data_IF_851332509080
#
_entry.id   IF_851332509080
#
_cell.length_a   1.000
_cell.length_b   1.000
_cell.length_c   1.000
_cell.angle_alpha   90.00
_cell.angle_beta   90.00
_cell.angle_gamma   90.00
#
_symmetry.space_group_name_H-M   'P 1'
#
loop_
_entity.id
_entity.type
_entity.pdbx_description
1 polymer ?
#
# COMPACT_ATOMS: atom_id res chain seq x y z
N UNK A 1 -25.93 -0.28 6.71
CA UNK A 1 -24.30 0.07 6.14
C UNK A 1 -25.02 1.14 5.22
N UNK A 2 -23.96 2.60 5.47
CA UNK A 2 -24.36 3.83 4.99
C UNK A 2 -23.46 3.30 3.56
N UNK A 3 -23.83 3.15 2.18
CA UNK A 3 -22.83 3.24 0.95
C UNK A 3 -22.04 4.64 1.28
N UNK A 4 -20.83 4.52 0.99
CA UNK A 4 -19.85 5.41 0.98
C UNK A 4 -18.75 5.26 -0.31
N UNK A 5 -18.83 6.49 -1.17
CA UNK A 5 -17.99 6.71 -2.54
C UNK A 5 -17.27 7.67 -2.75
N UNK A 6 -15.77 8.11 -3.02
CA UNK A 6 -15.34 8.80 -3.45
C UNK A 6 -14.68 9.19 -4.58
N UNK A 7 -14.46 10.07 -5.24
CA UNK A 7 -14.02 10.51 -6.48
C UNK A 7 -13.18 11.36 -6.68
N UNK A 8 -12.07 11.10 -6.95
CA UNK A 8 -11.18 12.36 -6.91
C UNK A 8 -10.42 12.63 -8.32
N UNK A 9 -10.36 13.61 -9.24
CA UNK A 9 -9.79 13.85 -10.45
C UNK A 9 -8.96 14.79 -10.52
N UNK A 10 -7.61 14.59 -11.51
CA UNK A 10 -7.04 15.93 -11.36
C UNK A 10 -6.44 15.64 -12.95
N UNK A 11 -6.44 17.21 -13.42
CA UNK A 11 -5.98 17.76 -14.52
C UNK A 11 -4.26 18.22 -14.62
N UNK A 12 -3.78 17.52 -15.14
CA UNK A 12 -2.28 18.08 -15.06
C UNK A 12 -1.65 18.25 -15.97
N UNK A 13 -1.73 18.26 -17.39
CA UNK A 13 -1.41 18.73 -18.24
C UNK A 13 -1.96 20.02 -19.28
N UNK A 14 -3.47 20.65 -18.54
CA UNK A 14 -3.70 21.95 -18.75
C UNK A 14 -5.04 21.84 -17.75
N UNK A 15 -5.09 23.32 -17.73
CA UNK A 15 -5.84 23.84 -16.29
C UNK A 15 -7.17 23.69 -17.00
N UNK A 16 -8.39 23.13 -16.02
CA UNK A 16 -9.97 23.07 -16.40
C UNK A 16 -9.77 24.74 -17.01
N UNK A 17 -10.98 24.86 -17.87
CA UNK A 17 -11.11 25.98 -18.51
C UNK A 17 -12.29 26.59 -17.44
N UNK A 18 -12.80 27.65 -17.60
CA UNK A 18 -14.12 28.74 -16.77
C UNK A 18 -15.25 27.48 -17.45
N UNK A 19 -15.63 26.88 -18.89
CA UNK A 19 -16.34 26.78 -19.31
C UNK A 19 -16.33 24.79 -18.96
N UNK A 20 -15.31 23.92 -19.08
CA UNK A 20 -15.21 23.05 -18.20
C UNK A 20 -15.54 23.01 -16.69
N UNK A 21 -15.13 23.70 -16.02
CA UNK A 21 -15.62 24.08 -14.51
C UNK A 21 -17.08 24.31 -14.54
N UNK A 22 -18.26 24.96 -15.58
CA UNK A 22 -19.44 25.03 -15.67
C UNK A 22 -20.12 23.53 -15.98
N UNK A 23 -19.22 22.80 -17.29
CA UNK A 23 -20.11 21.84 -17.39
C UNK A 23 -19.98 20.64 -16.44
N UNK A 24 -18.57 20.31 -15.29
CA UNK A 24 -18.27 19.97 -14.32
C UNK A 24 -19.21 20.03 -13.18
N UNK A 25 -19.66 21.42 -13.10
CA UNK A 25 -20.74 22.18 -12.49
C UNK A 25 -22.04 21.18 -12.57
N UNK A 26 -22.59 21.41 -13.84
CA UNK A 26 -23.71 20.69 -13.97
C UNK A 26 -23.70 18.53 -13.78
N UNK A 27 -22.57 18.34 -13.70
CA UNK A 27 -22.59 16.66 -13.06
C UNK A 27 -22.82 16.71 -11.88
N UNK A 28 -22.23 17.83 -10.63
CA UNK A 28 -22.02 17.57 -9.37
C UNK A 28 -22.33 18.84 -8.92
N UNK A 29 -23.27 20.08 -8.35
CA UNK A 29 -23.79 21.14 -7.70
C UNK A 29 -22.52 20.82 -6.48
N UNK A 30 -22.56 19.51 -5.86
CA UNK A 30 -21.84 19.72 -4.69
C UNK A 30 -20.49 19.30 -4.57
N UNK A 31 -19.76 19.02 -5.85
CA UNK A 31 -18.36 18.72 -6.18
C UNK A 31 -17.54 20.09 -5.72
N UNK A 32 -16.71 19.66 -4.86
CA UNK A 32 -15.01 20.64 -5.21
C UNK A 32 -14.08 21.08 -6.66
N UNK A 33 -14.70 21.55 -7.31
CA UNK A 33 -14.42 22.11 -8.51
C UNK A 33 -12.98 23.30 -8.09
N UNK A 34 -11.94 22.95 -8.65
CA UNK A 34 -10.45 23.96 -8.76
C UNK A 34 -10.41 23.98 -10.33
N UNK A 35 -9.39 25.04 -10.74
CA UNK A 35 -8.52 25.19 -12.12
C UNK A 35 -7.96 23.45 -12.11
N UNK A 36 -7.94 22.88 -11.10
CA UNK A 36 -6.69 21.59 -12.22
C UNK A 36 -7.59 20.37 -11.51
N UNK A 37 -8.87 20.34 -10.30
CA UNK A 37 -9.20 19.26 -9.68
C UNK A 37 -10.54 19.22 -9.91
N UNK A 38 -11.18 18.36 -9.40
CA UNK A 38 -12.64 17.50 -9.44
C UNK A 38 -13.24 16.34 -8.06
N UNK A 39 -13.34 17.00 -6.91
CA UNK A 39 -13.53 16.17 -5.95
C UNK A 39 -15.05 15.85 -5.28
N UNK A 40 -15.53 14.66 -5.28
CA UNK A 40 -16.93 14.58 -4.76
C UNK A 40 -16.57 13.29 -4.04
N UNK A 41 -17.82 13.44 -3.03
CA UNK A 41 -17.98 12.17 -2.36
C UNK A 41 -19.32 12.21 -2.13
N UNK A 42 -19.90 10.47 -2.14
CA UNK A 42 -21.54 10.25 -1.97
C UNK A 42 -21.69 9.01 -0.91
N UNK A 43 -22.58 9.29 0.18
CA UNK A 43 -23.20 8.86 1.19
C UNK A 43 -24.16 8.22 0.49
N UNK A 44 -24.87 8.59 -0.38
CA UNK A 44 -26.27 7.87 -0.99
C UNK A 44 -25.93 8.29 -2.25
N UNK A 45 -26.01 7.15 -3.42
CA UNK A 45 -26.30 7.71 -4.94
C UNK A 45 -24.91 7.62 -5.53
N UNK A 46 -24.76 8.43 -6.59
CA UNK A 46 -23.75 7.92 -7.57
C UNK A 46 -23.23 9.51 -8.48
N UNK A 47 -21.79 9.23 -8.94
CA UNK A 47 -21.43 10.43 -9.88
C UNK A 47 -22.65 10.54 -11.44
N UNK A 48 -23.25 11.05 -11.53
CA UNK A 48 -24.10 11.43 -12.61
C UNK A 48 -23.04 11.29 -13.72
N UNK A 49 -21.94 11.11 -13.96
CA UNK A 49 -21.21 10.90 -15.52
C UNK A 49 -20.21 9.56 -15.60
N UNK A 50 -19.56 9.10 -16.81
CA UNK A 50 -18.59 7.94 -16.95
C UNK A 50 -17.28 8.57 -16.40
N UNK A 51 -16.86 8.13 -15.41
CA UNK A 51 -15.30 8.43 -15.08
C UNK A 51 -14.34 8.58 -16.43
N UNK A 52 -14.54 7.34 -17.00
CA UNK A 52 -13.36 7.51 -18.16
C UNK A 52 -13.99 8.60 -19.25
N UNK A 53 -15.42 8.58 -19.45
CA UNK A 53 -15.68 10.11 -20.10
C UNK A 53 -15.28 11.63 -19.80
N UNK A 54 -15.44 11.46 -18.41
CA UNK A 54 -14.34 12.60 -17.61
C UNK A 54 -12.83 12.67 -17.74
N UNK A 55 -12.22 11.43 -17.47
CA UNK A 55 -10.86 11.21 -18.02
C UNK A 55 -10.20 11.29 -19.29
N UNK A 56 -11.13 11.25 -20.50
CA UNK A 56 -10.95 11.54 -21.79
C UNK A 56 -11.26 12.80 -22.42
N UNK A 57 -12.16 13.75 -21.93
CA UNK A 57 -12.65 15.05 -22.18
C UNK A 57 -11.68 16.03 -20.90
N UNK A 58 -11.76 15.80 -19.38
CA UNK A 58 -10.67 16.98 -18.38
C UNK A 58 -9.42 16.24 -17.89
N UNK A 59 -9.38 15.28 -17.37
CA UNK A 59 -8.76 14.94 -16.19
C UNK A 59 -7.45 13.76 -17.15
N UNK A 60 -6.24 13.70 -15.89
CA UNK A 60 -5.02 13.14 -16.40
C UNK A 60 -4.80 12.13 -15.35
N UNK A 61 -5.53 12.06 -14.41
CA UNK A 61 -5.43 11.11 -12.90
C UNK A 61 -6.79 11.47 -12.55
N UNK A 62 -7.34 10.11 -12.11
CA UNK A 62 -8.37 9.69 -11.17
C UNK A 62 -8.38 8.49 -9.76
N UNK A 63 -8.65 8.52 -8.81
CA UNK A 63 -8.77 7.68 -8.05
C UNK A 63 -10.33 7.75 -7.27
N UNK A 64 -11.03 6.43 -7.44
CA UNK A 64 -11.87 6.03 -6.73
C UNK A 64 -12.11 4.97 -5.66
N UNK A 65 -12.54 5.07 -4.81
CA UNK A 65 -12.71 4.26 -3.36
C UNK A 65 -13.84 4.11 -2.88
N UNK A 66 -14.24 2.71 -2.61
CA UNK A 66 -15.46 2.78 -1.83
C UNK A 66 -15.48 1.97 -0.64
N UNK A 67 -16.60 2.18 0.47
CA UNK A 67 -16.95 1.41 1.75
C UNK A 67 -17.09 0.13 1.47
N UNK A 68 -17.13 -0.80 0.60
CA UNK A 68 -17.15 -1.59 0.30
C UNK A 68 -15.87 -2.41 -0.69
N UNK A 69 -14.85 -1.31 -0.49
CA UNK A 69 -13.50 -1.90 -0.74
C UNK A 69 -13.17 -2.33 -2.09
N UNK A 70 -13.82 -1.33 -2.84
CA UNK A 70 -13.53 -1.20 -4.58
C UNK A 70 -12.39 -0.11 -4.30
N UNK A 71 -11.49 -0.45 -5.05
CA UNK A 71 -10.43 1.07 -5.52
C UNK A 71 -9.99 0.92 -6.77
N UNK A 72 -9.66 1.94 -7.41
CA UNK A 72 -9.40 1.87 -8.46
C UNK A 72 -8.78 3.61 -9.04
N UNK A 73 -7.82 3.41 -9.75
CA UNK A 73 -6.97 4.65 -10.72
C UNK A 73 -6.92 4.36 -12.16
N UNK A 74 -7.13 5.94 -11.94
CA UNK A 74 -6.84 5.92 -14.13
C UNK A 74 -6.07 6.88 -14.02
N UNK A 75 -5.27 6.47 -15.47
CA UNK A 75 -4.23 7.48 -15.65
C UNK A 75 -4.06 7.69 -17.54
N UNK A 76 -4.44 9.12 -17.63
CA UNK A 76 -4.88 9.30 -18.98
C UNK A 76 -3.29 8.94 -19.76
N UNK A 77 -2.70 8.32 -20.80
CA UNK A 77 -1.51 8.39 -20.92
C UNK A 77 -1.56 9.23 -22.37
N UNK A 78 -0.96 10.12 -23.33
CA UNK A 78 -0.47 10.15 -24.33
C UNK A 78 -0.01 9.32 -25.10
N UNK A 79 -0.48 8.69 -26.05
CA UNK A 79 -0.01 7.73 -26.79
C UNK A 79 1.56 7.58 -27.75
N UNK A 80 1.80 9.23 -27.95
CA UNK A 80 3.30 9.21 -28.22
C UNK A 80 3.95 8.66 -27.56
N UNK A 81 3.64 8.83 -26.25
CA UNK A 81 4.89 8.83 -25.11
C UNK A 81 4.45 6.94 -24.81
N UNK A 82 3.70 6.26 -24.80
CA UNK A 82 3.20 4.94 -24.66
C UNK A 82 3.76 3.83 -25.65
N UNK A 83 5.14 2.50 -25.02
CA UNK A 83 5.41 1.80 -25.36
C UNK A 83 4.29 0.49 -25.48
N UNK A 84 3.36 0.31 -26.35
CA UNK A 84 2.19 0.04 -26.34
C UNK A 84 2.61 -1.84 -26.53
N UNK A 85 3.85 -2.36 -27.36
CA UNK A 85 4.04 -3.89 -26.76
C UNK A 85 5.16 -4.13 -25.76
N UNK A 86 5.23 -3.12 -24.77
CA UNK A 86 6.11 -3.46 -23.34
C UNK A 86 4.73 -3.09 -22.54
N UNK A 87 3.70 -2.29 -22.23
CA UNK A 87 2.78 -1.67 -21.65
C UNK A 87 1.84 -3.13 -22.05
N UNK A 88 1.77 -3.94 -23.56
CA UNK A 88 0.69 -5.13 -23.54
C UNK A 88 1.64 -6.50 -22.55
N UNK A 89 2.71 -6.60 -22.76
CA UNK A 89 3.56 -7.06 -21.60
C UNK A 89 3.01 -7.26 -19.87
N UNK A 90 3.14 -5.75 -19.81
CA UNK A 90 2.96 -5.53 -18.14
C UNK A 90 1.79 -5.88 -17.63
N UNK A 91 0.62 -5.93 -18.30
CA UNK A 91 -1.08 -6.02 -18.12
C UNK A 91 -1.47 -7.21 -18.37
N UNK A 92 -0.29 -7.64 -19.39
CA UNK A 92 -0.77 -9.29 -19.48
C UNK A 92 -1.17 -10.45 -18.13
N UNK A 93 -2.36 -11.09 -18.14
CA UNK A 93 -3.02 -12.07 -16.81
C UNK A 93 -3.71 -11.46 -15.72
N UNK A 94 -3.27 -10.04 -15.75
CA UNK A 94 -4.21 -9.24 -14.76
C UNK A 94 -5.87 -8.93 -15.43
N UNK A 95 -6.62 -9.40 -14.61
CA UNK A 95 -7.75 -9.13 -14.64
C UNK A 95 -7.95 -7.24 -14.58
N UNK A 96 -7.38 -7.33 -13.58
CA UNK A 96 -7.47 -5.94 -12.28
C UNK A 96 -7.39 -4.41 -13.57
N UNK A 97 -6.10 -4.88 -14.66
CA UNK A 97 -6.11 -4.10 -15.32
C UNK A 97 -6.86 -3.59 -16.87
N UNK A 98 -7.27 -2.67 -17.09
CA UNK A 98 -7.89 -2.72 -18.57
C UNK A 98 -7.38 -1.11 -19.11
N UNK A 99 -6.55 -1.29 -20.62
CA UNK A 99 -6.28 -0.47 -21.87
C UNK A 99 -7.57 0.27 -22.66
N UNK A 100 -7.93 1.25 -22.17
CA UNK A 100 -8.99 1.58 -23.39
C UNK A 100 -8.59 3.00 -24.12
N UNK A 101 -8.86 3.05 -25.27
CA UNK A 101 -8.97 4.18 -26.68
C UNK A 101 -9.37 5.46 -26.15
N UNK A 102 -8.49 6.39 -25.95
CA UNK A 102 -9.21 7.95 -25.81
C UNK A 102 -8.22 9.01 -27.02
N UNK A 103 -8.38 8.22 -28.08
CA UNK A 103 -7.61 9.29 -29.41
C UNK A 103 -6.61 9.43 -29.15
N UNK A 104 -6.08 10.40 -29.10
CA UNK A 104 -4.73 10.33 -29.27
C UNK A 104 -4.07 10.42 -27.65
N UNK A 105 -4.79 9.65 -27.05
CA UNK A 105 -4.53 9.00 -26.00
C UNK A 105 -4.97 8.02 -25.26
N UNK A 106 -4.33 7.21 -24.24
CA UNK A 106 -4.74 6.01 -23.70
C UNK A 106 -5.64 6.04 -22.26
N UNK A 107 -6.31 5.25 -21.71
CA UNK A 107 -6.80 5.31 -20.27
C UNK A 107 -6.58 4.00 -19.91
N UNK A 108 -5.60 4.40 -18.95
CA UNK A 108 -5.06 2.83 -18.22
C UNK A 108 -5.85 2.96 -16.61
N UNK A 109 -6.26 2.15 -16.79
CA UNK A 109 -7.40 1.70 -15.61
C UNK A 109 -6.98 0.22 -14.95
N UNK A 110 -6.85 0.18 -13.76
CA UNK A 110 -6.65 -0.24 -12.47
C UNK A 110 -7.51 -0.76 -11.41
N UNK A 111 -8.13 -1.75 -11.15
CA UNK A 111 -9.31 -1.63 -10.68
C UNK A 111 -9.58 -2.78 -9.78
N UNK A 112 -9.26 -2.94 -8.35
CA UNK A 112 -9.50 -4.10 -7.12
C UNK A 112 -11.02 -4.10 -6.62
N UNK A 113 -11.71 -5.15 -6.52
CA UNK A 113 -12.77 -4.82 -6.01
C UNK A 113 -12.86 -6.23 -4.54
N UNK A 114 -13.43 -6.10 -3.90
CA UNK A 114 -14.10 -6.77 -2.31
C UNK A 114 -12.49 -7.07 -1.74
N UNK A 115 -11.33 -5.88 -1.88
CA UNK A 115 -10.35 -6.36 -0.88
C UNK A 115 -10.74 -6.41 0.56
N UNK A 116 -10.18 -7.41 1.28
CA UNK A 116 -10.49 -7.87 2.63
C UNK A 116 -9.55 -6.30 3.55
N UNK A 117 -10.20 -5.95 3.43
CA UNK A 117 -9.87 -4.58 4.61
C UNK A 117 -11.33 -4.25 5.50
N UNK A 118 -10.65 -3.69 6.96
CA UNK A 118 -11.35 -3.70 7.74
C UNK A 118 -11.11 -2.03 8.15
N UNK A 119 -10.78 -1.48 7.64
CA UNK A 119 -10.29 0.17 7.64
C UNK A 119 -11.49 0.93 7.03
N UNK A 120 -11.71 1.67 7.74
CA UNK A 120 -12.50 2.52 6.97
C UNK A 120 -12.03 3.26 6.55
N UNK A 121 -12.78 4.49 5.10
CA UNK A 121 -11.93 5.36 4.69
C UNK A 121 -12.49 6.81 5.36
N UNK A 122 -10.91 7.10 5.46
CA UNK A 122 -11.47 8.46 5.92
C UNK A 122 -11.70 9.69 4.96
N UNK A 123 -12.44 10.67 5.35
CA UNK A 123 -13.08 11.58 4.62
C UNK A 123 -11.36 12.37 3.84
N UNK A 124 -11.79 12.45 2.32
CA UNK A 124 -10.34 13.24 1.83
C UNK A 124 -8.83 12.93 1.90
N UNK A 125 -8.60 11.23 2.01
CA UNK A 125 -7.54 10.53 1.89
C UNK A 125 -6.44 11.42 0.74
N UNK A 126 -5.08 11.92 1.08
CA UNK A 126 -4.28 12.11 -0.10
C UNK A 126 -3.97 11.18 -1.28
N UNK A 127 -4.65 10.31 -1.08
CA UNK A 127 -4.25 9.39 -2.24
C UNK A 127 -3.89 9.75 -4.10
N UNK A 128 -4.71 10.80 -4.40
CA UNK A 128 -4.76 10.68 -5.71
C UNK A 128 -3.05 11.59 -5.59
N UNK A 129 -2.39 12.92 -4.38
CA UNK A 129 -1.25 13.66 -4.67
C UNK A 129 -0.38 12.50 -4.36
N UNK A 130 -0.07 11.23 -3.71
CA UNK A 130 0.38 10.31 -3.84
C UNK A 130 0.67 9.38 -5.23
N UNK A 131 -0.22 8.94 -5.94
CA UNK A 131 -0.58 8.46 -7.32
C UNK A 131 -0.19 9.12 -8.07
N UNK A 132 -0.54 10.47 -8.41
CA UNK A 132 -0.16 11.38 -9.24
C UNK A 132 1.17 11.31 -10.58
N UNK A 133 2.49 11.46 -9.10
CA UNK A 133 3.65 11.04 -9.27
C UNK A 133 3.48 9.90 -10.49
N UNK A 134 3.11 8.69 -10.33
CA UNK A 134 3.33 7.57 -11.16
C UNK A 134 3.36 7.40 -12.88
N UNK A 135 2.10 8.62 -13.07
CA UNK A 135 1.79 9.04 -13.91
C UNK A 135 3.42 9.29 -14.74
N UNK A 136 3.59 10.79 -14.22
CA UNK A 136 4.87 11.45 -14.47
C UNK A 136 6.10 10.54 -14.90
N UNK A 137 6.61 9.59 -13.99
CA UNK A 137 7.59 9.06 -13.91
C UNK A 137 7.49 7.67 -15.10
N UNK A 138 6.47 7.38 -15.06
CA UNK A 138 5.86 6.36 -16.55
C UNK A 138 5.92 6.98 -17.88
N UNK A 139 5.83 8.27 -17.98
CA UNK A 139 5.54 8.99 -19.12
C UNK A 139 7.18 9.18 -19.25
N UNK A 140 8.11 9.71 -18.44
CA UNK A 140 9.44 10.01 -17.94
C UNK A 140 10.27 8.80 -18.43
N UNK A 141 9.46 7.72 -19.01
CA UNK A 141 10.22 6.21 -19.19
C UNK A 141 10.93 5.65 -17.80
N UNK A 142 9.93 5.58 -16.62
CA UNK A 142 10.38 4.96 -15.26
C UNK A 142 9.85 3.61 -15.69
N UNK A 143 10.39 2.14 -15.35
CA UNK A 143 9.33 1.52 -15.77
C UNK A 143 8.85 0.68 -14.54
N UNK A 144 9.00 1.37 -13.74
CA UNK A 144 8.10 1.17 -11.92
C UNK A 144 6.76 0.55 -12.08
N UNK A 145 5.95 1.58 -12.84
CA UNK A 145 4.52 1.70 -13.01
C UNK A 145 4.29 -0.22 -13.81
N UNK A 146 5.18 0.12 -14.82
CA UNK A 146 4.85 -1.14 -15.45
C UNK A 146 5.40 -2.55 -14.84
N UNK A 147 6.62 -2.72 -13.59
CA UNK A 147 6.29 -3.77 -13.09
C UNK A 147 4.97 -3.92 -12.08
N UNK A 148 4.95 -2.90 -11.45
CA UNK A 148 3.35 -3.22 -10.61
C UNK A 148 2.38 -3.60 -11.05
N UNK A 149 2.02 -3.11 -12.34
CA UNK A 149 1.14 -3.71 -13.02
C UNK A 149 1.16 -5.10 -13.30
N UNK A 150 2.52 -5.68 -13.34
CA UNK A 150 2.38 -6.68 -14.07
C UNK A 150 2.14 -8.15 -12.61
N UNK A 151 2.77 -7.14 -11.39
CA UNK A 151 2.88 -7.53 -10.21
C UNK A 151 1.09 -8.02 -9.73
N UNK A 152 0.43 -7.67 -9.98
CA UNK A 152 -0.73 -7.59 -9.83
C UNK A 152 -0.98 -8.98 -10.19
N UNK A 153 -0.75 -9.09 -12.02
CA UNK A 153 -1.11 -10.97 -12.25
C UNK A 153 -0.26 -12.03 -11.40
N UNK A 154 0.46 -11.28 -10.90
CA UNK A 154 1.78 -12.32 -10.50
C UNK A 154 1.01 -12.45 -8.95
N UNK A 155 0.72 -11.81 -8.23
CA UNK A 155 -0.03 -11.67 -6.86
C UNK A 155 -1.13 -12.76 -6.90
N UNK A 156 -2.29 -12.65 -8.07
CA UNK A 156 -3.26 -12.95 -8.38
C UNK A 156 -3.00 -14.45 -8.55
N UNK A 157 -1.92 -14.86 -9.10
CA UNK A 157 -1.46 -16.27 -9.72
C UNK A 157 -1.95 -16.79 -11.37
N UNK A 158 -2.57 -15.28 -11.63
CA UNK A 158 -3.35 -14.95 -13.09
C UNK A 158 -1.95 -15.53 -14.33
N UNK A 159 -0.36 -15.20 -13.84
CA UNK A 159 0.57 -15.06 -14.70
C UNK A 159 1.50 -16.25 -14.51
N UNK A 160 1.58 -17.25 -15.58
CA UNK A 160 2.47 -18.56 -15.95
C UNK A 160 3.67 -18.35 -14.74
N UNK A 161 4.14 -19.30 -14.34
CA UNK A 161 5.39 -19.14 -13.16
C UNK A 161 6.62 -18.91 -14.66
N UNK A 162 6.71 -19.59 -15.87
CA UNK A 162 7.68 -19.42 -16.94
C UNK A 162 7.60 -17.90 -17.40
N UNK A 163 7.11 -17.22 -17.37
CA UNK A 163 6.86 -16.07 -17.69
C UNK A 163 7.81 -15.24 -17.46
N UNK A 164 8.55 -14.53 -17.93
CA UNK A 164 9.34 -13.41 -17.74
C UNK A 164 9.19 -12.07 -17.35
N UNK A 165 9.81 -11.47 -16.13
CA UNK A 165 9.42 -10.03 -16.39
C UNK A 165 9.72 -9.31 -17.20
N UNK A 166 8.42 -8.59 -17.54
CA UNK A 166 8.09 -7.60 -18.25
C UNK A 166 9.76 -6.22 -18.69
N UNK A 167 10.04 -5.89 -17.17
CA UNK A 167 11.30 -4.87 -17.00
C UNK A 167 11.89 -5.63 -15.87
N UNK A 168 12.86 -4.70 -15.82
CA UNK A 168 14.30 -4.92 -14.71
C UNK A 168 14.46 -5.25 -13.58
N UNK A 169 12.96 -4.37 -12.63
CA UNK A 169 13.32 -4.50 -11.44
C UNK A 169 12.21 -3.10 -11.14
N UNK A 170 12.07 -3.35 -9.67
CA UNK A 170 11.39 -2.38 -9.10
C UNK A 170 11.92 -1.14 -7.89
N UNK A 171 13.30 -1.77 -7.64
CA UNK A 171 14.02 -1.21 -7.29
C UNK A 171 14.40 0.37 -7.94
N UNK A 172 15.47 1.18 -6.57
CA UNK A 172 14.47 1.78 -4.81
C UNK A 172 12.84 2.07 -5.34
N UNK A 173 12.28 1.56 -4.03
CA UNK A 173 10.72 2.06 -4.24
C UNK A 173 10.75 3.63 -4.22
N UNK A 174 10.06 4.28 -4.81
CA UNK A 174 9.54 5.51 -4.67
C UNK A 174 8.09 5.45 -3.54
N UNK A 175 7.87 6.54 -2.84
CA UNK A 175 6.42 7.25 -2.74
C UNK A 175 5.21 6.52 -2.91
N UNK A 176 5.77 7.05 -4.83
CA UNK A 176 4.07 6.72 -5.26
C UNK A 176 4.13 4.88 -5.43
N UNK A 177 5.06 4.55 -5.80
CA UNK A 177 5.24 2.91 -5.80
C UNK A 177 4.93 2.18 -4.49
N UNK A 178 5.05 2.40 -3.60
CA UNK A 178 4.76 2.09 -2.08
C UNK A 178 3.48 2.24 -1.58
N UNK A 179 3.32 3.36 -1.86
CA UNK A 179 1.55 3.98 -1.84
C UNK A 179 0.39 2.74 -2.52
N UNK A 180 1.03 2.62 -4.35
CA UNK A 180 0.25 1.97 -5.07
C UNK A 180 0.03 0.59 -4.63
N UNK A 181 1.37 -0.17 -4.42
CA UNK A 181 1.77 -1.42 -3.70
C UNK A 181 0.54 -1.61 -2.44
N UNK A 182 0.63 -0.56 -1.37
CA UNK A 182 -0.26 -0.38 -0.37
C UNK A 182 -2.01 -0.49 -0.79
N UNK A 183 -2.31 0.59 -1.38
CA UNK A 183 -3.49 0.97 -2.25
C UNK A 183 -3.82 -0.29 -2.75
N UNK A 184 -3.62 -0.96 -3.44
CA UNK A 184 -4.35 -2.46 -4.53
C UNK A 184 -3.53 -3.49 -3.34
N UNK A 185 -3.37 -3.68 -2.79
CA UNK A 185 -2.93 -4.68 -1.38
C UNK A 185 -2.11 -5.76 -2.34
N UNK A 186 -1.36 -5.02 -3.28
CA UNK A 186 -0.10 -6.32 -3.02
C UNK A 186 0.74 -7.05 -2.01
N UNK A 187 0.96 -8.18 -2.25
CA UNK A 187 1.95 -8.84 -1.50
C UNK A 187 3.06 -7.99 -0.77
N UNK A 188 3.70 -7.62 0.49
CA UNK A 188 4.89 -6.71 0.64
C UNK A 188 5.93 -7.49 0.06
N UNK A 189 5.88 -8.80 0.75
CA UNK A 189 7.34 -10.04 0.06
C UNK A 189 7.05 -9.78 -1.18
N UNK A 190 6.16 -9.87 -2.05
CA UNK A 190 6.39 -10.10 -3.54
C UNK A 190 7.15 -8.49 -4.10
N UNK A 191 6.43 -7.29 -3.63
CA UNK A 191 6.89 -6.13 -3.83
C UNK A 191 8.26 -6.04 -3.35
N UNK A 192 8.61 -6.94 -2.15
CA UNK A 192 10.17 -6.59 -1.74
C UNK A 192 11.11 -7.48 -2.93
N UNK A 193 11.11 -8.46 -2.68
CA UNK A 193 11.59 -9.56 -4.14
C UNK A 193 11.60 -8.88 -5.13
N UNK A 194 11.19 -8.05 -5.78
CA UNK A 194 10.99 -7.22 -6.81
C UNK A 194 11.83 -6.00 -6.93
N UNK A 195 11.99 -5.37 -5.78
CA UNK A 195 12.85 -4.21 -5.35
C UNK A 195 14.29 -4.65 -5.19
N UNK A 196 14.32 -5.97 -5.13
CA UNK A 196 15.71 -6.45 -5.13
C UNK A 196 16.77 -5.79 -6.03
N UNK A 197 15.82 -6.04 -7.07
CA UNK A 197 16.40 -5.27 -8.43
C UNK A 197 16.32 -4.19 -8.99
N UNK A 198 16.94 -3.25 -9.21
CA UNK A 198 16.90 -1.85 -9.78
C UNK A 198 16.38 -1.79 -10.93
N UNK A 199 15.05 -0.88 -10.83
CA UNK A 199 13.69 -0.65 -11.87
C UNK A 199 14.79 -0.08 -12.77
N UNK A 200 15.77 0.36 -12.79
CA UNK A 200 16.79 1.26 -13.67
C UNK A 200 18.09 0.87 -13.63
N UNK A 201 19.16 -0.34 -14.35
CA UNK A 201 20.42 -0.56 -14.52
C UNK A 201 21.18 0.46 -14.89
N UNK A 202 21.95 0.50 -13.76
CA UNK A 202 23.11 1.94 -13.90
C UNK A 202 22.92 3.21 -12.37
N UNK A 203 23.88 4.00 -12.52
CA UNK A 203 23.41 4.81 -11.85
C UNK A 203 22.73 6.09 -12.54
N UNK A 204 21.97 6.55 -11.66
CA UNK A 204 21.04 7.95 -12.12
C UNK A 204 21.74 8.63 -13.00
N UNK A 205 21.52 9.63 -13.96
CA UNK A 205 22.12 10.38 -15.32
C UNK A 205 22.29 11.49 -14.06
N UNK A 206 24.20 12.03 -13.67
CA UNK A 206 24.21 13.19 -13.64
C UNK A 206 23.96 14.22 -14.98
N UNK A 207 23.84 15.39 -14.12
CA UNK A 207 24.00 17.14 -15.14
C UNK A 207 25.07 16.66 -15.93
N UNK A 208 25.79 16.32 -15.98
CA UNK A 208 27.07 16.27 -16.45
C UNK A 208 26.88 15.49 -17.86
N UNK A 209 26.28 14.17 -17.19
CA UNK A 209 26.30 13.14 -18.31
C UNK A 209 24.43 13.21 -19.33
N UNK A 210 23.51 13.69 -18.58
CA UNK A 210 22.44 14.66 -19.24
C UNK A 210 22.71 15.79 -20.65
N UNK A 211 23.81 16.42 -19.97
CA UNK A 211 24.26 17.22 -21.45
C UNK A 211 25.08 16.89 -22.10
N UNK A 212 25.95 15.42 -21.74
CA UNK A 212 27.15 14.86 -23.00
C UNK A 212 26.10 14.38 -23.46
N UNK A 213 24.59 13.63 -23.38
CA UNK A 213 23.51 13.08 -24.23
C UNK A 213 22.58 14.27 -24.98
N UNK A 214 22.70 15.14 -24.36
CA UNK A 214 21.72 16.12 -24.95
C UNK A 214 22.47 16.67 -26.37
N UNK A 215 23.88 17.40 -25.80
CA UNK A 215 24.88 17.45 -27.24
C UNK A 215 25.07 16.44 -28.17
N UNK A 216 25.23 14.97 -27.76
CA UNK A 216 24.98 14.02 -29.16
C UNK A 216 23.89 13.85 -29.98
N UNK A 217 23.02 14.72 -29.42
CA UNK A 217 21.65 14.08 -30.28
C UNK A 217 21.56 15.02 -31.46
N UNK A 218 21.32 15.16 -32.69
CA UNK A 218 21.60 15.25 -33.99
C UNK A 218 20.60 16.65 -33.69
N UNK A 219 21.44 18.10 -34.35
CA UNK A 219 20.85 18.87 -34.24
C UNK A 219 19.11 19.07 -34.25
N UNK A 220 18.81 18.84 -35.61
CA UNK A 220 17.39 18.68 -35.52
C UNK A 220 16.35 18.53 -34.76
N UNK A 221 16.93 17.20 -33.76
CA UNK A 221 16.19 16.87 -32.62
C UNK A 221 15.97 17.99 -31.49
N UNK A 222 17.48 18.47 -31.22
CA UNK A 222 17.55 19.35 -30.09
C UNK A 222 16.83 20.72 -30.52
N UNK A 223 16.68 20.95 -31.82
CA UNK A 223 15.58 21.91 -32.13
C UNK A 223 14.31 21.88 -32.20
N UNK A 224 14.46 20.59 -32.32
CA UNK A 224 12.59 20.23 -32.29
C UNK A 224 11.87 19.97 -30.30
N UNK A 225 12.90 19.39 -29.65
CA UNK A 225 12.49 19.77 -28.42
C UNK A 225 12.51 21.10 -27.90
N UNK A 226 13.14 22.04 -28.48
CA UNK A 226 13.55 23.47 -27.87
C UNK A 226 11.88 24.30 -29.07
N UNK A 227 11.75 23.70 -29.95
CA UNK A 227 9.96 24.00 -30.75
C UNK A 227 9.14 23.74 -29.47
N UNK A 228 9.11 22.63 -29.17
CA UNK A 228 8.24 21.80 -28.50
C UNK A 228 7.84 23.01 -27.00
N UNK A 229 8.76 23.02 -26.99
CA UNK A 229 9.20 23.62 -25.11
C UNK A 229 8.84 24.99 -25.39
N UNK A 230 8.73 25.73 -26.74
CA UNK A 230 8.27 27.13 -26.62
C UNK A 230 7.18 27.28 -27.35
N UNK A 231 6.40 26.19 -27.93
CA UNK A 231 4.84 25.73 -28.02
C UNK A 231 3.97 25.36 -27.09
N UNK A 232 4.49 25.45 -26.00
CA UNK A 232 3.84 24.90 -24.39
C UNK A 232 3.33 23.82 -24.65
N UNK A 233 4.36 22.24 -25.49
CA UNK A 233 3.93 21.18 -24.99
C UNK A 233 4.31 20.54 -23.59
N UNK A 234 3.22 20.03 -22.85
CA UNK A 234 3.70 19.55 -21.71
C UNK A 234 4.10 18.54 -21.08
N UNK A 235 4.36 17.68 -22.48
CA UNK A 235 5.38 16.47 -22.46
C UNK A 235 6.81 16.72 -22.96
N UNK A 236 7.10 17.53 -23.39
CA UNK A 236 8.36 17.63 -23.85
C UNK A 236 9.65 17.00 -23.46
N UNK A 237 9.39 17.64 -22.11
CA UNK A 237 10.54 16.59 -21.01
C UNK A 237 10.02 15.53 -20.60
N UNK A 238 9.16 14.68 -20.73
CA UNK A 238 9.44 13.53 -20.56
C UNK A 238 9.75 12.56 -21.86
N UNK A 239 9.51 13.70 -22.90
CA UNK A 239 9.46 12.66 -24.61
C UNK A 239 11.26 12.91 -24.52
N UNK A 240 12.05 14.18 -23.87
CA UNK A 240 13.28 14.29 -24.04
C UNK A 240 13.71 12.73 -22.87
N UNK A 241 13.48 13.37 -21.49
CA UNK A 241 14.09 12.38 -20.50
C UNK A 241 13.87 10.40 -21.69
N UNK A 242 12.96 10.24 -21.63
CA UNK A 242 13.02 9.09 -22.93
C UNK A 242 14.11 9.15 -23.61
N UNK A 243 14.08 9.43 -24.29
CA UNK A 243 15.10 9.55 -25.69
C UNK A 243 16.59 9.75 -25.39
N UNK A 244 16.86 10.51 -24.06
CA UNK A 244 18.04 10.34 -23.64
C UNK A 244 18.07 9.28 -22.70
N UNK A 245 17.23 8.09 -21.93
CA UNK A 245 17.49 7.24 -21.50
C UNK A 245 18.01 5.71 -21.90
N UNK A 246 18.01 5.85 -23.63
CA UNK A 246 18.87 4.56 -24.82
C UNK A 246 18.21 2.96 -24.18
N UNK A 247 18.54 1.83 -24.67
CA UNK A 247 18.63 1.01 -24.07
C UNK A 247 19.75 0.71 -23.15
N UNK A 248 19.07 0.48 -21.80
CA UNK A 248 19.75 -0.19 -21.05
C UNK A 248 20.34 -1.81 -21.13
N UNK A 249 21.69 -1.88 -20.80
CA UNK A 249 22.19 -3.16 -20.38
C UNK A 249 21.35 -4.16 -19.30
N UNK A 250 20.66 -4.56 -19.40
CA UNK A 250 19.35 -5.19 -17.92
C UNK A 250 19.67 -6.61 -17.88
N UNK A 251 19.72 -7.25 -16.68
CA UNK A 251 20.41 -8.40 -16.13
C UNK A 251 18.84 -9.27 -17.14
N UNK A 252 19.48 -10.71 -17.11
CA UNK A 252 18.40 -11.68 -17.54
C UNK A 252 17.20 -11.60 -16.81
N UNK A 253 15.83 -11.71 -17.46
CA UNK A 253 14.46 -11.37 -16.56
C UNK A 253 14.89 -12.68 -15.56
N UNK A 254 14.19 -12.88 -14.44
CA UNK A 254 13.70 -13.70 -14.02
C UNK A 254 12.13 -13.87 -14.13
N UNK A 255 11.74 -15.26 -13.56
CA UNK A 255 10.19 -15.14 -14.25
C UNK A 255 9.51 -15.12 -13.20
N UNK A 256 8.21 -15.51 -13.36
CA UNK A 256 7.03 -15.57 -12.16
C UNK A 256 7.05 -16.15 -11.14
N UNK A 257 7.71 -17.46 -11.10
CA UNK A 257 7.96 -18.47 -10.27
C UNK A 257 9.21 -18.45 -9.07
N UNK A 258 10.19 -18.02 -10.39
CA UNK A 258 11.36 -17.56 -9.52
C UNK A 258 10.77 -16.24 -8.25
N UNK A 259 10.49 -15.22 -8.83
CA UNK A 259 10.16 -14.40 -8.41
C UNK A 259 9.10 -14.90 -7.01
N UNK A 260 7.97 -15.28 -6.78
CA UNK A 260 7.41 -16.16 -5.93
C UNK A 260 8.07 -16.66 -5.12
N UNK A 261 8.66 -17.55 -5.42
CA UNK A 261 10.01 -18.67 -4.67
C UNK A 261 10.42 -17.52 -3.75
N UNK A 262 11.01 -15.83 -4.00
CA UNK A 262 12.18 -15.24 -3.78
C UNK A 262 11.24 -14.80 -2.43
N UNK A 263 9.77 -14.05 -2.92
CA UNK A 263 8.98 -13.74 -2.03
C UNK A 263 8.18 -14.83 -0.84
N UNK A 264 8.02 -15.97 -0.93
CA UNK A 264 7.83 -16.86 0.08
C UNK A 264 9.42 -16.80 1.62
N UNK A 265 10.41 -16.70 0.20
CA UNK A 265 11.53 -16.78 1.08
C UNK A 265 12.02 -15.76 2.20
N UNK A 266 11.51 -14.20 1.35
CA UNK A 266 11.37 -13.13 2.44
C UNK A 266 10.77 -13.41 3.77
N UNK A 267 9.14 -13.45 3.04
CA UNK A 267 8.00 -13.77 4.27
C UNK A 267 8.92 -14.88 5.04
N UNK A 268 9.06 -15.71 5.18
CA UNK A 268 9.66 -16.58 6.10
C UNK A 268 10.22 -16.12 7.23
N UNK A 269 11.35 -15.70 6.76
CA UNK A 269 12.50 -14.30 7.47
C UNK A 269 12.22 -13.56 8.03
N UNK A 270 10.89 -12.42 7.19
CA UNK A 270 10.16 -11.96 8.21
C UNK A 270 9.43 -12.76 9.63
N UNK A 271 8.75 -13.91 8.93
CA UNK A 271 7.84 -14.06 10.32
C UNK A 271 8.84 -14.89 11.27
N UNK A 272 10.17 -14.85 11.06
CA UNK A 272 11.25 -15.71 11.80
C UNK A 272 11.73 -14.74 12.92
N UNK A 273 11.92 -13.53 12.26
CA UNK A 273 12.50 -12.11 12.62
C UNK A 273 11.40 -11.98 13.63
N UNK A 274 10.43 -11.55 13.60
CA UNK A 274 9.36 -11.54 14.17
C UNK A 274 9.08 -12.29 15.39
N UNK A 275 9.15 -13.59 15.43
CA UNK A 275 9.03 -14.47 16.35
C UNK A 275 10.46 -14.68 17.83
N UNK A 276 11.61 -13.87 16.83
CA UNK A 276 12.31 -13.83 17.45
C UNK A 276 12.50 -12.63 18.36
N UNK A 277 11.88 -11.95 17.76
CA UNK A 277 11.68 -10.17 18.11
C UNK A 277 10.64 -10.31 19.44
N UNK A 278 9.53 -11.61 19.10
CA UNK A 278 8.53 -11.62 20.45
C UNK A 278 9.05 -12.26 21.25
N UNK A 279 9.69 -13.30 21.01
CA UNK A 279 10.19 -14.11 21.86
C UNK A 279 11.18 -13.35 23.00
N UNK A 280 12.01 -12.55 22.44
CA UNK A 280 12.80 -11.69 23.25
C UNK A 280 12.07 -10.73 24.04
N UNK A 281 11.52 -10.25 23.41
CA UNK A 281 10.90 -9.30 24.48
C UNK A 281 9.89 -9.95 25.41
N UNK A 282 9.12 -10.83 25.10
CA UNK A 282 8.69 -11.94 25.98
C UNK A 282 9.14 -12.66 27.68
N UNK A 283 10.88 -12.46 27.16
CA UNK A 283 11.50 -12.97 27.83
C UNK A 283 12.30 -11.71 29.00
N UNK A 284 12.48 -10.60 28.58
CA UNK A 284 12.47 -9.36 29.35
C UNK A 284 11.12 -9.35 29.91
N UNK A 285 10.19 -9.44 29.90
CA UNK A 285 8.68 -8.94 30.44
C UNK A 285 8.96 -10.08 31.42
N UNK A 286 9.27 -11.32 31.37
CA UNK A 286 8.90 -12.21 32.65
C UNK A 286 10.31 -12.42 33.35
N UNK A 287 11.30 -11.93 32.90
CA UNK A 287 12.82 -11.72 33.69
C UNK A 287 12.58 -10.61 34.73
N UNK A 288 11.74 -9.03 34.36
CA UNK A 288 11.19 -8.05 34.81
C UNK A 288 10.10 -8.36 36.32
N UNK A 289 9.09 -9.67 35.58
CA UNK A 289 8.40 -9.66 36.32
C UNK A 289 8.72 -10.98 37.44
N UNK A 290 9.50 -11.76 37.29
CA UNK A 290 10.14 -12.49 37.87
C UNK A 290 11.25 -11.82 39.29
N UNK A 291 12.23 -10.78 38.82
CA UNK A 291 12.75 -9.87 40.14
C UNK A 291 11.68 -9.01 40.58
N UNK A 292 10.55 -8.66 40.57
CA UNK A 292 9.46 -7.97 41.44
C UNK A 292 9.11 -9.30 42.40
N UNK A 293 8.96 -10.60 42.10
CA UNK A 293 8.86 -11.81 43.52
C UNK A 293 7.74 -11.28 44.16
N UNK A 294 7.98 -11.38 45.40
CA UNK A 294 6.63 -11.16 46.59
C UNK A 294 6.19 -9.83 45.94
N UNK A 295 6.52 -8.82 45.63
CA UNK A 295 5.73 -7.76 44.89
C UNK A 295 5.00 -7.78 44.13
N UNK A 296 5.02 -8.32 43.04
CA UNK A 296 3.79 -8.63 41.98
C UNK A 296 2.44 -9.67 42.54
N UNK A 297 3.01 -10.40 43.55
CA UNK A 297 1.74 -10.76 44.24
C UNK A 297 1.01 -9.73 45.64
N UNK A 298 2.04 -9.01 45.88
CA UNK A 298 1.32 -7.91 46.83
C UNK A 298 0.24 -7.01 46.06
N UNK A 299 0.62 -7.03 44.62
CA UNK A 299 0.05 -6.05 43.87
C UNK A 299 -1.45 -6.47 43.68
N UNK A 300 -1.07 -8.01 43.29
CA UNK A 300 -2.52 -8.53 42.88
C UNK A 300 -3.78 -8.10 44.29
N UNK A 301 -3.05 -8.55 45.66
CA UNK A 301 -3.67 -7.90 47.10
C UNK A 301 -3.98 -6.97 47.10
N UNK A 302 -3.56 -5.80 46.20
CA UNK A 302 -3.65 -4.38 46.46
C UNK A 302 -5.13 -4.00 45.42
N UNK A 303 -4.59 -4.34 44.42
CA UNK A 303 -5.78 -4.24 43.35
C UNK A 303 -7.03 -5.04 43.62
N UNK A 304 -7.18 -6.36 44.31
CA UNK A 304 -8.50 -6.54 44.97
C UNK A 304 -9.09 -6.05 46.00
N UNK A 305 -7.92 -5.32 46.85
CA UNK A 305 -8.55 -4.66 48.05
C UNK A 305 -9.07 -3.45 47.55
N UNK A 306 -8.87 -2.87 46.67
CA UNK A 306 -9.90 -1.67 45.41
C UNK A 306 -11.49 -2.19 45.80
N UNK A 307 -12.05 -3.26 45.63
CA UNK A 307 -13.69 -4.36 45.69
C UNK A 307 -14.07 -3.89 44.02
N UNK A 308 -13.61 -3.03 43.12
CA UNK A 308 -14.14 -2.45 42.40
C UNK A 308 -13.57 -3.27 40.57
N UNK A 309 -14.44 -3.18 39.30
CA UNK A 309 -14.19 -4.24 39.00
C UNK A 309 -12.84 -4.00 37.78
N UNK A 310 -12.34 -2.49 37.89
CA UNK A 310 -10.93 -2.57 37.32
C UNK A 310 -10.09 -2.97 37.90
N UNK A 311 -10.22 -2.99 39.89
CA UNK A 311 -9.29 -3.80 40.35
C UNK A 311 -9.20 -4.88 40.63
N UNK A 312 -10.15 -5.64 40.11
CA UNK A 312 -10.12 -7.01 39.76
C UNK A 312 -9.87 -7.59 37.94
N UNK A 313 -9.90 -6.30 37.45
CA UNK A 313 -9.50 -7.06 35.73
C UNK A 313 -7.88 -6.42 35.92
N UNK A 314 -7.14 -5.86 36.43
CA UNK A 314 -5.98 -5.49 36.61
C UNK A 314 -5.39 -6.70 37.63
N UNK A 315 -5.86 -7.39 39.26
CA UNK A 315 -5.92 -8.69 39.24
C UNK A 315 -5.41 -9.77 38.37
N UNK A 316 -6.41 -9.84 37.90
CA UNK A 316 -6.43 -10.84 36.78
C UNK A 316 -5.50 -10.70 35.53
N UNK A 317 -5.55 -10.12 35.70
CA UNK A 317 -4.08 -9.32 34.49
C UNK A 317 -2.57 -10.10 34.59
N UNK A 318 -2.04 -9.58 36.46
CA UNK A 318 -1.23 -9.42 37.72
C UNK A 318 -1.06 -11.31 37.56
N UNK A 319 -2.00 -12.02 37.38
CA UNK A 319 -2.25 -13.60 37.68
C UNK A 319 -1.54 -14.30 36.16
N UNK A 320 -2.15 -13.32 35.10
CA UNK A 320 -1.94 -14.25 33.70
C UNK A 320 -0.44 -14.02 33.68
N UNK A 321 0.12 -12.82 33.67
CA UNK A 321 1.35 -12.97 33.59
C UNK A 321 2.47 -13.45 34.63
N UNK A 322 1.72 -13.81 35.72
CA UNK A 322 2.22 -14.53 36.92
C UNK A 322 1.98 -15.92 36.45
N UNK A 323 1.25 -16.77 36.04
CA UNK A 323 0.84 -17.67 35.50
C UNK A 323 2.55 -18.30 34.22
N UNK A 324 1.93 -16.98 33.17
CA UNK A 324 3.14 -16.92 32.23
C UNK A 324 4.55 -17.21 32.78
N UNK A 325 4.47 -16.86 33.61
CA UNK A 325 6.07 -16.75 34.43
C UNK A 325 6.59 -18.14 34.85
N UNK A 326 5.27 -18.94 35.60
CA UNK A 326 5.48 -19.90 36.30
C UNK A 326 5.30 -21.29 35.26
N UNK A 327 4.69 -21.25 34.43
CA UNK A 327 4.99 -21.82 32.95
C UNK A 327 6.53 -22.30 32.47
N UNK A 328 6.95 -21.02 32.50
CA UNK A 328 8.32 -20.43 31.46
C UNK A 328 9.15 -20.96 33.03
N UNK A 329 9.17 -21.09 34.11
CA UNK A 329 9.94 -21.58 34.83
C UNK A 329 9.43 -23.03 35.81
N UNK A 330 8.57 -23.46 34.97
CA UNK A 330 8.44 -25.07 35.42
C UNK A 330 7.44 -24.78 37.38
N UNK A 331 6.88 -23.73 37.34
CA UNK A 331 6.65 -23.61 38.78
C UNK A 331 5.37 -23.84 38.98
N UNK A 332 4.42 -24.25 37.69
CA UNK A 332 3.11 -24.09 37.87
C UNK A 332 2.50 -24.57 39.23
N UNK A 333 2.76 -25.91 39.01
CA UNK A 333 2.47 -26.50 40.96
C UNK A 333 2.41 -25.11 41.68
N UNK A 334 3.31 -24.89 42.22
CA UNK A 334 3.72 -23.37 43.45
C UNK A 334 2.54 -22.19 42.69
N UNK A 335 2.69 -21.85 41.73
CA UNK A 335 1.42 -21.08 41.40
C UNK A 335 0.16 -22.06 41.75
N UNK A 336 -0.45 -22.49 41.04
CA UNK A 336 -1.54 -23.04 41.29
C UNK A 336 -2.23 -23.22 42.84
N UNK A 337 -1.17 -23.71 44.22
CA UNK A 337 -1.28 -23.31 44.99
C UNK A 337 -1.59 -22.29 45.54
N UNK A 338 -0.66 -21.20 45.22
CA UNK A 338 -0.84 -20.00 45.71
C UNK A 338 -2.56 -19.58 45.28
N UNK A 339 -2.41 -19.66 44.00
CA UNK A 339 -4.26 -19.35 43.48
C UNK A 339 -5.34 -19.85 44.35
N UNK A 340 -5.23 -21.02 44.42
CA UNK A 340 -6.23 -21.90 45.28
C UNK A 340 -6.29 -20.95 46.71
N UNK A 341 -5.01 -20.75 47.39
CA UNK A 341 -4.66 -20.20 48.42
C UNK A 341 -5.80 -18.49 48.57
N UNK A 342 -5.59 -17.93 47.22
CA UNK A 342 -6.07 -16.88 47.39
C UNK A 342 -7.52 -17.19 46.47
N UNK A 343 -8.30 -17.73 45.91
CA UNK A 343 -9.31 -18.38 45.74
C UNK A 343 -10.09 -18.47 47.23
N UNK A 344 -9.57 -19.20 48.09
CA UNK A 344 -10.21 -19.52 49.52
C UNK A 344 -10.26 -18.20 50.60
N UNK A 345 -9.40 -17.18 50.01
CA UNK A 345 -9.72 -15.66 50.83
C UNK A 345 -10.73 -14.90 50.02
N UNK A 346 -10.85 -14.87 48.75
CA UNK A 346 -11.75 -14.28 48.43
C UNK A 346 -13.15 -14.93 47.62
N UNK A 347 -13.74 -15.90 48.68
CA UNK A 347 -15.27 -16.13 48.23
C UNK A 347 -15.96 -16.00 48.12
N UNK A 348 -16.09 -14.03 49.50
CA UNK A 348 -17.01 -13.65 49.50
C UNK A 348 -17.35 -12.33 48.01
N UNK A 349 -16.56 -12.62 47.29
CA UNK A 349 -16.45 -11.88 45.77
C UNK A 349 -16.54 -12.05 45.02
N UNK A 350 -17.99 -12.25 44.84
CA UNK A 350 -18.38 -12.98 43.89
C UNK A 350 -17.97 -12.55 42.08
N UNK A 351 -18.16 -11.05 41.56
CA UNK A 351 -17.59 -10.89 40.28
C UNK A 351 -15.71 -11.49 40.43
N UNK A 352 -15.19 -11.03 41.35
CA UNK A 352 -13.94 -11.76 41.01
C UNK A 352 -13.75 -13.15 41.15
N UNK A 353 -14.61 -14.27 41.50
CA UNK A 353 -14.89 -14.88 41.77
C UNK A 353 -15.06 -16.00 40.27
N UNK A 354 -15.95 -14.95 39.40
CA UNK A 354 -15.93 -15.75 38.40
C UNK A 354 -15.10 -15.65 37.61
N UNK A 355 -14.33 -14.44 37.28
CA UNK A 355 -13.03 -14.03 36.58
C UNK A 355 -11.85 -15.67 37.30
N UNK A 356 -11.51 -15.42 38.54
CA UNK A 356 -10.75 -16.57 38.95
C UNK A 356 -10.88 -17.98 38.53
N UNK A 357 -12.63 -18.21 38.24
CA UNK A 357 -12.75 -19.76 38.45
C UNK A 357 -12.85 -19.74 36.41
N UNK A 358 -13.29 -18.74 35.78
CA UNK A 358 -13.16 -19.01 34.48
C UNK A 358 -11.54 -18.95 34.31
N UNK A 359 -10.25 -18.40 34.89
CA UNK A 359 -9.33 -18.33 34.76
C UNK A 359 -8.30 -19.87 35.00
N UNK A 360 -9.06 -20.03 36.07
CA UNK A 360 -8.29 -21.91 36.48
C UNK A 360 -8.60 -22.67 35.39
N UNK A 361 -10.23 -22.41 34.80
CA UNK A 361 -10.61 -23.40 33.85
C UNK A 361 -10.04 -23.42 32.61
N UNK A 362 -9.67 -22.23 32.25
CA UNK A 362 -8.46 -22.26 30.92
C UNK A 362 -7.37 -22.65 31.28
N UNK A 363 -7.36 -23.58 31.77
CA UNK A 363 -6.00 -23.74 32.42
C UNK A 363 -5.71 -25.45 31.83
N UNK A 364 -6.49 -26.50 31.26
CA UNK A 364 -6.37 -27.57 30.77
C UNK A 364 -5.84 -27.54 29.16
#
# INVERSE_FOLDING_TARGET
MSEYQFYDFLAVDRPLSAEDRADLRRISSRARITASGFTNSYSWGDLKANPRAMMARWFDVHVYLSNWNTRSLMLRLPRALVDLPLLGRCIAGSEDVTLSDAGEALILEVTRRELDDEGWIEDDPPHLAALAPLRAEFLGGDPRLGMLLWLLGVDDEAVADDAPEPVAGLGPLLPSTEFFAAMFRLDPDLVAAAAERPAQPGPALSAAALTARIEALPQAERTGFLLRAAEGDPHVGAALRRRLHGPADAPAPRNAGELRARAAALGEERRRVAAEREAAARRVRLDALAARGEAAWAEVDAAIARRNAGGYQQALAVLAALRELAADRGTLAAFAARLAALRARTTRLSSLRVGLDAFAAGGE
#
